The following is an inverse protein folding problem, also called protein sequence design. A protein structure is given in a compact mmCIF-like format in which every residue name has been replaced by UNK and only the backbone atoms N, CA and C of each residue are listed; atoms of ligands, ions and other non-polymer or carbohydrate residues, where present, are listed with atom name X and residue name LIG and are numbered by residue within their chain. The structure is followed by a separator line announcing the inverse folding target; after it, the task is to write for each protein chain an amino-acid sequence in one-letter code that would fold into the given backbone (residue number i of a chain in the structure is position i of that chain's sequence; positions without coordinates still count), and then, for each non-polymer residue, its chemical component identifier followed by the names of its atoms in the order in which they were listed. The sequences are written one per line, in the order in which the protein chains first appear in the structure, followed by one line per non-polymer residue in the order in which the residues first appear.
data_IF_057597126236
#
_entry.id   IF_057597126236
#
_cell.length_a   1.000
_cell.length_b   1.000
_cell.length_c   1.000
_cell.angle_alpha   90.00
_cell.angle_beta   90.00
_cell.angle_gamma   90.00
#
_symmetry.space_group_name_H-M   'P 1'
#
loop_
_entity.id
_entity.type
_entity.pdbx_description
1 polymer ?
#
# COMPACT_ATOMS: atom_id res chain seq x y z
N UNK A 1 7.97 -8.40 54.57
CA UNK A 1 8.79 -6.95 53.98
C UNK A 1 8.76 -7.39 52.21
N UNK A 2 7.96 -7.51 51.38
CA UNK A 2 8.01 -7.72 49.77
C UNK A 2 9.17 -7.27 49.17
N UNK A 3 10.13 -8.01 48.93
CA UNK A 3 11.26 -7.15 47.85
C UNK A 3 10.36 -7.66 46.38
N UNK A 4 10.34 -6.54 45.89
CA UNK A 4 10.26 -6.19 44.65
C UNK A 4 10.96 -6.13 43.62
N UNK A 5 11.54 -7.05 43.01
CA UNK A 5 12.55 -7.03 42.08
C UNK A 5 12.20 -6.27 40.81
N UNK A 6 12.99 -4.85 40.80
CA UNK A 6 13.16 -3.97 40.11
C UNK A 6 13.99 -4.59 38.82
N UNK A 7 13.37 -5.13 37.66
CA UNK A 7 14.31 -5.58 36.58
C UNK A 7 14.41 -4.11 35.36
N UNK A 8 15.75 -4.68 35.64
CA UNK A 8 16.44 -3.83 34.69
C UNK A 8 16.11 -4.13 33.03
N UNK A 9 15.82 -3.04 32.04
CA UNK A 9 15.83 -3.74 31.25
C UNK A 9 17.51 -3.61 30.48
N UNK A 10 17.80 -4.85 30.39
CA UNK A 10 19.04 -5.57 29.57
C UNK A 10 19.08 -4.99 28.52
N UNK A 11 20.09 -4.68 28.00
CA UNK A 11 19.95 -4.52 26.34
C UNK A 11 19.99 -5.58 25.63
N UNK A 12 19.15 -5.09 24.55
CA UNK A 12 18.47 -6.48 23.41
C UNK A 12 19.21 -7.59 23.40
N UNK A 13 19.47 -9.08 24.29
CA UNK A 13 20.32 -9.97 23.62
C UNK A 13 20.03 -10.71 22.26
N UNK A 14 19.34 -10.05 21.66
CA UNK A 14 18.80 -10.89 20.36
C UNK A 14 19.93 -9.97 19.35
N UNK A 15 21.50 -9.67 19.80
CA UNK A 15 22.26 -8.99 18.65
C UNK A 15 23.25 -10.08 18.10
N UNK A 16 21.88 -10.81 17.18
CA UNK A 16 22.41 -11.89 16.05
C UNK A 16 23.53 -11.69 15.26
N UNK A 17 24.61 -12.61 15.30
CA UNK A 17 25.74 -12.11 14.66
C UNK A 17 25.43 -11.42 13.02
N UNK A 18 26.27 -10.48 13.14
CA UNK A 18 26.51 -9.65 11.79
C UNK A 18 25.83 -9.86 10.38
N UNK A 19 24.71 -10.07 10.18
CA UNK A 19 24.54 -10.40 8.55
C UNK A 19 25.24 -9.37 8.08
N UNK A 20 25.80 -9.77 7.37
CA UNK A 20 27.05 -8.72 6.18
C UNK A 20 26.53 -9.11 5.34
N UNK A 21 25.35 -8.10 4.36
CA UNK A 21 24.93 -8.31 2.91
C UNK A 21 25.89 -7.65 2.27
N UNK A 22 27.55 -7.16 2.47
CA UNK A 22 28.54 -6.96 1.49
C UNK A 22 28.35 -5.96 1.01
N UNK A 23 28.51 -5.91 -0.82
CA UNK A 23 28.13 -5.54 -1.57
C UNK A 23 27.11 -5.65 -2.78
N UNK A 24 26.26 -6.73 -2.12
CA UNK A 24 25.14 -7.44 -2.62
C UNK A 24 23.75 -6.23 -3.31
N UNK A 25 23.71 -5.72 -4.49
CA UNK A 25 22.74 -5.09 -4.62
C UNK A 25 21.52 -5.68 -5.79
N UNK A 26 20.23 -5.03 -5.72
CA UNK A 26 19.66 -5.61 -7.14
C UNK A 26 19.38 -4.47 -8.13
N UNK A 27 19.37 -5.12 -8.88
CA UNK A 27 19.63 -4.06 -10.24
C UNK A 27 17.91 -4.16 -10.94
N UNK A 28 17.99 -3.26 -11.61
CA UNK A 28 16.31 -3.29 -11.98
C UNK A 28 16.13 -2.66 -13.51
N UNK A 29 17.02 -2.86 -14.11
CA UNK A 29 17.81 -2.33 -15.46
C UNK A 29 18.60 -0.60 -15.10
N UNK A 30 18.30 0.05 -16.27
CA UNK A 30 19.41 1.15 -16.43
C UNK A 30 18.35 1.89 -15.88
N UNK A 31 17.18 2.11 -15.88
CA UNK A 31 16.72 2.95 -15.49
C UNK A 31 16.37 3.85 -13.64
N UNK A 32 16.21 2.42 -13.42
CA UNK A 32 15.59 2.27 -11.97
C UNK A 32 17.50 2.65 -11.30
N UNK A 33 17.95 3.37 -9.89
CA UNK A 33 18.87 2.85 -9.19
C UNK A 33 19.29 1.76 -8.68
N UNK A 34 20.23 1.66 -8.18
CA UNK A 34 20.35 -0.17 -7.71
C UNK A 34 20.25 -0.05 -6.63
N UNK A 35 19.63 -0.92 -5.84
CA UNK A 35 19.22 -1.04 -4.16
C UNK A 35 19.92 -1.81 -3.69
N UNK A 36 20.98 -0.83 -2.81
CA UNK A 36 22.31 -1.68 -1.88
C UNK A 36 21.83 -2.41 -0.38
N UNK A 37 21.29 -4.16 -0.20
CA UNK A 37 21.15 -4.41 1.00
C UNK A 37 21.47 -4.00 1.92
N UNK A 38 22.58 -3.33 2.32
CA UNK A 38 23.61 -3.00 3.43
C UNK A 38 22.00 -1.97 4.15
N UNK A 39 22.05 -1.06 3.04
CA UNK A 39 21.35 0.20 3.18
C UNK A 39 20.03 0.10 3.42
N UNK A 40 19.29 -1.33 3.05
CA UNK A 40 17.78 -1.81 3.02
C UNK A 40 17.89 -2.04 4.46
N UNK A 41 18.98 -2.80 4.63
CA UNK A 41 18.36 -3.19 6.54
C UNK A 41 19.04 -2.24 7.45
N UNK A 42 19.78 -1.16 6.86
CA UNK A 42 19.58 0.05 8.13
C UNK A 42 18.59 0.63 8.10
N UNK A 43 17.75 1.12 6.66
CA UNK A 43 16.96 2.01 7.13
C UNK A 43 15.61 1.44 7.61
N UNK A 44 15.45 -0.01 7.12
CA UNK A 44 14.17 -0.22 8.01
C UNK A 44 14.12 -1.44 9.25
N UNK A 45 15.57 -1.39 9.78
CA UNK A 45 16.12 -1.83 10.97
C UNK A 45 15.60 -2.88 11.37
N UNK A 46 15.77 -3.46 10.33
CA UNK A 46 15.83 -5.12 10.13
C UNK A 46 16.67 -6.16 11.46
N UNK A 47 15.99 -6.52 12.79
CA UNK A 47 16.88 -7.67 13.23
C UNK A 47 17.35 -8.93 12.36
N UNK A 48 18.75 -9.05 12.92
CA UNK A 48 19.67 -10.18 12.72
C UNK A 48 18.79 -11.62 12.06
N UNK A 49 17.69 -11.58 12.51
CA UNK A 49 17.00 -12.96 11.90
C UNK A 49 17.01 -13.34 10.56
N UNK A 50 16.86 -11.97 9.85
CA UNK A 50 16.72 -12.42 8.22
C UNK A 50 18.14 -12.27 7.56
N UNK A 51 18.62 -13.42 7.00
CA UNK A 51 19.38 -13.84 6.38
C UNK A 51 19.26 -13.30 4.99
N UNK A 52 21.32 -12.51 4.74
CA UNK A 52 21.12 -12.01 2.91
C UNK A 52 20.48 -12.46 2.25
N UNK A 53 20.42 -13.86 1.72
CA UNK A 53 19.73 -14.42 0.94
C UNK A 53 18.09 -14.20 1.02
N UNK A 54 17.67 -14.38 2.07
CA UNK A 54 16.27 -13.76 2.32
C UNK A 54 15.48 -12.49 2.34
N UNK A 55 16.70 -11.79 2.88
CA UNK A 55 16.50 -10.26 2.31
C UNK A 55 16.47 -9.91 1.32
N UNK A 56 17.36 -10.79 0.34
CA UNK A 56 18.07 -10.17 -1.07
C UNK A 56 16.27 -10.97 -2.39
N UNK A 57 15.97 -12.16 -2.07
CA UNK A 57 14.57 -12.78 -2.27
C UNK A 57 13.29 -11.75 -2.22
N UNK A 58 13.28 -11.34 -0.80
CA UNK A 58 12.10 -10.38 -0.44
C UNK A 58 12.34 -8.87 -1.34
N UNK A 59 13.29 -8.45 -1.31
CA UNK A 59 13.80 -7.48 -1.41
C UNK A 59 13.84 -7.50 -3.63
N UNK A 60 13.72 -8.59 -4.22
CA UNK A 60 13.47 -8.58 -5.19
C UNK A 60 12.09 -8.67 -5.57
N UNK A 61 11.50 -9.46 -4.87
CA UNK A 61 9.64 -9.04 -4.83
C UNK A 61 8.85 -7.87 -5.15
N UNK A 62 9.96 -7.02 -3.68
CA UNK A 62 9.43 -5.93 -3.66
C UNK A 62 9.70 -4.77 -4.99
N UNK A 63 11.03 -5.00 -5.40
CA UNK A 63 10.91 -3.65 -6.54
C UNK A 63 10.88 -4.46 -7.55
N UNK A 64 10.36 -5.81 -7.62
CA UNK A 64 9.26 -6.32 -8.96
C UNK A 64 8.09 -6.11 -8.96
N UNK A 65 7.72 -5.34 -7.74
CA UNK A 65 5.83 -4.42 -7.31
C UNK A 65 6.15 -3.17 -7.69
N UNK A 66 7.20 -2.66 -7.17
CA UNK A 66 7.39 -1.16 -7.51
C UNK A 66 7.07 -0.73 -8.70
N UNK A 67 8.15 -1.38 -9.65
CA UNK A 67 8.51 -0.95 -10.90
C UNK A 67 7.58 -1.61 -11.81
N UNK A 68 6.72 -2.60 -11.64
CA UNK A 68 5.14 -2.58 -12.15
C UNK A 68 4.27 -1.85 -12.19
N UNK A 69 4.14 -1.14 -10.64
CA UNK A 69 3.22 0.30 -10.73
C UNK A 69 3.79 1.15 -11.63
N UNK A 70 4.91 1.31 -11.77
CA UNK A 70 5.43 2.46 -12.54
C UNK A 70 5.99 2.38 -14.07
N UNK A 71 5.72 0.93 -14.62
CA UNK A 71 6.04 0.50 -15.79
C UNK A 71 5.45 1.63 -16.96
N UNK A 72 4.31 1.83 -16.79
CA UNK A 72 4.06 3.03 -17.68
C UNK A 72 4.39 4.37 -18.05
N UNK A 73 4.55 4.65 -16.00
CA UNK A 73 5.08 5.88 -16.38
C UNK A 73 6.83 6.33 -16.53
N UNK A 74 7.51 4.96 -16.72
CA UNK A 74 8.98 4.96 -16.93
C UNK A 74 9.08 4.80 -18.63
N UNK A 75 7.81 4.50 -18.79
CA UNK A 75 7.89 4.27 -20.79
C UNK A 75 7.71 5.93 -21.01
N UNK A 76 7.21 6.59 -20.51
CA UNK A 76 6.49 7.71 -20.96
C UNK A 76 7.86 8.80 -20.61
N UNK A 77 8.28 8.90 -19.56
CA UNK A 77 9.53 9.34 -19.16
C UNK A 77 10.69 8.87 -20.02
N UNK A 78 10.95 7.54 -20.72
CA UNK A 78 11.64 7.29 -21.24
C UNK A 78 11.73 7.71 -22.92
N UNK A 79 10.86 7.96 -23.49
CA UNK A 79 9.75 8.56 -24.27
C UNK A 79 10.70 10.08 -24.02
N UNK A 80 10.22 10.49 -23.29
CA UNK A 80 10.40 11.86 -23.26
C UNK A 80 12.06 11.76 -23.17
N UNK A 81 13.17 11.17 -23.03
CA UNK A 81 14.33 11.44 -23.45
C UNK A 81 15.16 11.07 -22.14
N UNK A 82 14.40 11.04 -21.00
CA UNK A 82 15.26 10.33 -19.85
C UNK A 82 15.46 8.87 -19.30
N UNK A 83 17.02 8.86 -19.57
CA UNK A 83 17.51 7.40 -19.27
C UNK A 83 17.63 7.30 -17.95
N UNK A 84 17.68 7.92 -16.90
CA UNK A 84 17.68 7.52 -15.63
C UNK A 84 16.50 8.22 -15.08
N UNK A 85 15.99 7.92 -13.38
CA UNK A 85 15.35 8.23 -12.46
C UNK A 85 16.09 9.47 -12.10
N UNK A 86 17.09 9.69 -12.44
CA UNK A 86 17.89 11.08 -11.54
C UNK A 86 17.67 12.16 -12.75
N UNK A 87 17.88 11.80 -14.06
CA UNK A 87 17.43 12.45 -15.09
C UNK A 87 16.08 13.27 -15.19
N UNK A 88 15.11 12.80 -14.32
CA UNK A 88 13.43 12.89 -14.70
C UNK A 88 13.26 14.51 -13.36
N UNK A 89 12.78 15.55 -14.10
CA UNK A 89 12.97 16.62 -13.18
C UNK A 89 11.97 16.25 -11.80
N UNK A 90 12.55 16.66 -11.14
CA UNK A 90 12.18 16.87 -9.52
C UNK A 90 12.86 17.94 -8.85
N UNK A 91 12.01 18.26 -7.78
CA UNK A 91 12.77 18.76 -6.28
C UNK A 91 14.14 17.86 -6.01
N UNK A 92 14.88 19.05 -5.29
CA UNK A 92 16.26 18.23 -5.03
C UNK A 92 16.58 18.74 -3.30
N UNK A 93 16.66 17.73 -2.79
CA UNK A 93 16.50 17.81 -1.28
C UNK A 93 17.79 17.04 -1.00
N UNK A 94 18.66 17.69 0.20
CA UNK A 94 19.79 17.88 0.58
C UNK A 94 20.65 17.21 -0.40
N UNK A 95 20.78 17.92 -1.95
CA UNK A 95 21.63 17.23 -3.23
C UNK A 95 20.90 16.45 -3.84
N UNK A 96 20.03 15.38 -3.02
CA UNK A 96 19.53 14.40 -3.93
C UNK A 96 18.22 14.65 -4.65
N UNK A 97 17.97 13.96 -5.65
CA UNK A 97 16.10 14.34 -6.29
C UNK A 97 15.41 13.81 -5.53
N UNK A 98 14.39 13.78 -5.16
CA UNK A 98 12.85 13.75 -4.38
C UNK A 98 12.67 12.38 -4.77
N UNK A 99 12.73 12.49 -6.65
CA UNK A 99 12.02 10.95 -7.21
C UNK A 99 13.16 9.69 -6.51
N UNK A 100 14.57 9.91 -6.50
CA UNK A 100 15.53 8.65 -6.21
C UNK A 100 15.23 8.82 -4.48
N UNK A 101 14.72 9.43 -3.41
CA UNK A 101 14.37 8.90 -2.29
C UNK A 101 13.17 8.65 -2.08
N UNK A 102 12.17 8.66 -2.74
CA UNK A 102 10.73 8.09 -2.90
C UNK A 102 10.79 6.85 -3.14
N UNK A 103 11.35 6.66 -4.34
CA UNK A 103 12.42 4.90 -5.16
C UNK A 103 12.68 4.18 -4.33
N UNK A 104 13.87 4.48 -3.77
CA UNK A 104 13.93 3.98 -2.14
C UNK A 104 13.42 3.64 -1.10
N UNK A 105 12.55 4.82 -0.59
CA UNK A 105 11.60 4.45 0.45
C UNK A 105 10.19 3.74 -0.48
N UNK A 106 9.38 3.37 -0.89
CA UNK A 106 8.86 2.62 -2.00
C UNK A 106 9.40 1.57 -1.71
N UNK A 107 10.63 0.89 -2.00
CA UNK A 107 11.30 -0.85 -2.23
C UNK A 107 11.69 -1.27 -0.46
N UNK A 108 12.18 -0.18 0.18
CA UNK A 108 12.46 -0.48 1.83
C UNK A 108 11.15 -0.76 2.31
N UNK A 109 10.30 0.21 2.14
CA UNK A 109 9.14 -0.27 2.94
C UNK A 109 7.92 -1.09 2.24
N UNK A 110 7.87 -1.28 1.12
CA UNK A 110 7.18 -2.89 0.15
C UNK A 110 8.28 -4.29 0.90
N UNK A 111 9.52 -4.08 1.06
CA UNK A 111 10.47 -5.48 1.41
C UNK A 111 9.76 -5.34 2.73
N UNK A 112 10.00 -4.23 3.79
CA UNK A 112 9.44 -4.68 5.11
C UNK A 112 8.19 -5.50 5.27
N UNK A 113 7.00 -4.48 4.56
CA UNK A 113 5.68 -5.41 4.54
C UNK A 113 5.46 -6.85 4.09
N UNK A 114 6.54 -6.87 3.08
CA UNK A 114 6.31 -8.60 2.38
C UNK A 114 7.49 -9.49 3.81
N UNK A 115 8.65 -9.09 4.30
CA UNK A 115 8.55 -9.50 5.31
C UNK A 115 8.27 -9.91 6.42
N UNK A 116 6.96 -9.05 6.83
CA UNK A 116 5.93 -9.29 8.25
C UNK A 116 5.05 -10.19 7.50
N UNK A 117 4.29 -10.22 5.96
CA UNK A 117 3.22 -10.91 5.80
C UNK A 117 3.62 -12.52 6.05
N UNK A 118 5.07 -12.61 5.43
CA UNK A 118 5.77 -14.02 5.89
C UNK A 118 5.84 -14.46 7.13
N UNK A 119 5.94 -14.06 8.16
CA UNK A 119 6.76 -14.19 9.14
C UNK A 119 4.82 -14.33 10.15
N UNK A 120 3.84 -14.05 9.27
CA UNK A 120 2.39 -14.20 10.10
C UNK A 120 2.25 -15.39 10.08
N UNK A 121 2.63 -16.76 9.03
CA UNK A 121 2.39 -17.80 8.96
C UNK A 121 3.21 -19.45 9.34
N UNK A 122 4.19 -18.54 11.08
CA UNK A 122 4.83 -19.39 11.56
C UNK A 122 4.37 -19.44 13.35
N UNK A 123 2.95 -19.22 13.42
CA UNK A 123 2.32 -19.07 14.81
C UNK A 123 0.66 -19.05 14.87
N UNK A 124 0.07 -20.35 15.46
CA UNK A 124 -1.40 -20.29 14.98
C UNK A 124 -1.78 -20.69 16.54
N UNK A 125 -1.23 -19.81 17.79
CA UNK A 125 -1.52 -19.55 18.98
C UNK A 125 -2.59 -18.60 19.57
N UNK A 126 -3.39 -19.01 20.55
CA UNK A 126 -4.09 -17.00 21.12
C UNK A 126 -3.49 -16.33 21.43
N UNK A 127 -1.88 -16.14 21.62
CA UNK A 127 -1.41 -15.17 21.72
C UNK A 127 -0.64 -15.01 20.06
N UNK A 128 -0.46 -16.24 19.16
CA UNK A 128 -0.35 -15.83 17.82
C UNK A 128 -1.54 -15.16 16.85
N UNK A 129 -2.71 -15.06 17.64
CA UNK A 129 -3.59 -14.61 17.05
C UNK A 129 -3.56 -12.96 17.35
N UNK A 130 -3.12 -12.61 18.93
CA UNK A 130 -3.74 -10.98 18.58
C UNK A 130 -2.06 -10.50 17.86
N UNK A 131 -1.19 -11.30 18.12
CA UNK A 131 0.29 -11.19 17.19
C UNK A 131 -0.40 -10.57 15.85
N UNK A 132 -0.69 -11.80 15.46
CA UNK A 132 -1.16 -11.47 13.95
C UNK A 132 -1.82 -10.23 13.84
N UNK A 133 -3.34 -10.09 14.59
CA UNK A 133 -3.48 -8.64 14.30
C UNK A 133 -2.98 -7.54 13.95
N UNK A 134 -2.31 -7.67 15.36
CA UNK A 134 -1.38 -5.95 15.16
C UNK A 134 -0.58 -6.16 14.25
N UNK A 135 -0.22 -7.40 13.61
CA UNK A 135 1.21 -7.39 11.80
C UNK A 135 0.02 -7.22 11.00
N UNK A 136 -0.93 -7.44 11.26
CA UNK A 136 -1.61 -7.12 10.14
C UNK A 136 -1.80 -5.14 9.69
N UNK A 137 -2.68 -4.69 10.83
CA UNK A 137 -2.76 -3.58 11.03
C UNK A 137 -1.01 -2.51 10.70
N UNK A 138 0.13 -3.35 11.26
CA UNK A 138 1.49 -2.64 10.79
C UNK A 138 1.39 -3.09 9.34
N UNK A 139 1.27 -3.82 8.69
CA UNK A 139 1.54 -4.19 7.37
C UNK A 139 0.41 -3.40 6.49
N UNK A 140 -0.55 -3.14 6.94
CA UNK A 140 -2.00 -2.44 5.88
C UNK A 140 -1.16 -0.72 5.88
N UNK A 141 -1.03 -0.61 7.08
CA UNK A 141 0.19 1.05 7.16
C UNK A 141 1.51 1.04 6.38
N UNK A 142 2.16 -0.08 6.42
CA UNK A 142 3.82 -0.23 5.78
C UNK A 142 2.80 -0.14 3.91
N UNK A 143 1.69 -0.72 3.68
CA UNK A 143 1.56 -1.06 2.03
C UNK A 143 0.58 0.64 1.90
N UNK A 144 0.15 0.89 2.60
CA UNK A 144 -0.47 2.83 2.53
C UNK A 144 0.39 3.35 2.41
N UNK A 145 1.83 3.51 2.78
CA UNK A 145 3.23 4.26 2.97
C UNK A 145 3.88 4.19 1.43
N UNK A 146 4.16 2.75 1.11
CA UNK A 146 4.14 2.18 -0.39
C UNK A 146 3.44 2.86 -1.35
N UNK A 147 2.27 2.93 -1.03
CA UNK A 147 1.49 3.71 -2.28
C UNK A 147 1.49 5.11 -2.10
N UNK A 148 1.92 5.66 -1.15
CA UNK A 148 1.94 7.08 -1.13
C UNK A 148 3.63 7.64 -1.85
N UNK A 149 4.31 6.65 -1.62
CA UNK A 149 5.42 6.59 -2.35
C UNK A 149 5.54 6.84 -3.45
N UNK A 150 4.96 5.89 -4.09
CA UNK A 150 4.54 5.58 -6.19
C UNK A 150 3.58 6.90 -6.38
N UNK A 151 2.45 7.11 -5.60
CA UNK A 151 1.97 8.29 -5.55
C UNK A 151 2.56 9.71 -5.94
N UNK A 152 3.46 9.87 -5.01
CA UNK A 152 4.56 11.15 -5.17
C UNK A 152 5.48 11.26 -6.46
N UNK A 153 5.95 9.73 -6.77
CA UNK A 153 6.91 9.50 -7.90
C UNK A 153 5.70 10.09 -8.72
N UNK A 154 4.51 9.55 -9.44
CA UNK A 154 3.54 9.87 -10.29
C UNK A 154 2.81 11.25 -10.40
N UNK A 155 3.68 12.51 -9.47
CA UNK A 155 3.00 13.35 -9.46
C UNK A 155 1.25 13.37 -8.99
N UNK A 156 0.91 12.17 -8.22
CA UNK A 156 -0.83 12.50 -8.17
C UNK A 156 -0.79 12.81 -6.61
N UNK A 157 -2.09 13.31 -6.37
CA UNK A 157 -2.42 13.45 -5.27
C UNK A 157 -2.46 11.80 -4.22
N UNK A 158 -2.10 12.08 -2.84
CA UNK A 158 -1.99 11.24 -2.08
C UNK A 158 -3.08 10.49 -1.59
N UNK A 159 -4.35 10.36 -2.43
CA UNK A 159 -5.59 10.14 -2.00
C UNK A 159 -5.40 8.39 -1.79
N UNK A 160 -5.35 8.16 -0.56
CA UNK A 160 -6.03 6.26 -0.30
C UNK A 160 -7.42 6.50 -0.34
N UNK A 161 -7.43 6.92 -1.74
CA UNK A 161 -8.96 6.09 -1.51
C UNK A 161 -8.32 4.77 -2.80
N UNK A 162 -8.15 3.75 -1.68
CA UNK A 162 -8.71 2.74 -1.97
C UNK A 162 -10.25 2.92 -2.58
N UNK A 163 -10.68 2.52 -3.50
CA UNK A 163 -12.21 2.81 -4.03
C UNK A 163 -12.59 1.59 -3.12
N UNK A 164 -12.77 1.77 -1.33
CA UNK A 164 -13.68 0.89 -0.88
C UNK A 164 -14.93 0.20 -1.56
N UNK A 165 -14.98 -0.22 -2.47
CA UNK A 165 -15.71 -1.09 -3.15
C UNK A 165 -16.13 -2.34 -2.04
N UNK A 166 -17.26 -1.81 -1.27
CA UNK A 166 -17.90 -2.38 0.25
C UNK A 166 -18.67 -3.73 -0.96
N UNK A 167 -18.45 -4.53 -0.69
CA UNK A 167 -19.04 -5.76 -1.14
C UNK A 167 -20.57 -5.89 0.15
N UNK A 168 -21.72 -5.94 -0.81
CA UNK A 168 -23.20 -5.92 -0.20
C UNK A 168 -23.61 -6.84 -1.00
N UNK A 169 -24.09 -7.56 0.04
CA UNK A 169 -24.65 -9.09 -0.63
C UNK A 169 -26.50 -8.40 -0.69
N UNK A 170 -26.85 -8.97 -1.93
CA UNK A 170 -27.88 -9.11 -2.22
C UNK A 170 -29.23 -10.15 -1.49
N UNK A 171 -30.18 -9.50 -1.66
CA UNK A 171 -31.53 -10.57 -0.60
C UNK A 171 -31.74 -11.21 -1.80
N UNK A 172 -33.09 -11.54 -1.17
CA UNK A 172 -33.65 -12.30 -2.38
C UNK A 172 -34.99 -11.07 -2.77
N UNK A 173 -34.74 -11.25 -4.91
CA UNK A 173 -35.97 -10.26 -4.66
C UNK A 173 -35.10 -9.20 -4.89
N UNK A 174 -34.41 -8.50 -4.83
CA UNK A 174 -33.16 -6.97 -4.67
C UNK A 174 -33.08 -7.06 -6.07
N UNK A 175 -33.41 -5.42 -6.29
CA UNK A 175 -32.49 -5.05 -6.98
C UNK A 175 -31.74 -4.08 -7.03
N UNK A 176 -30.83 -3.99 -8.42
CA UNK A 176 -29.72 -2.77 -7.94
C UNK A 176 -30.23 -1.53 -7.39
N UNK A 177 -31.22 -1.00 -7.33
CA UNK A 177 -31.93 0.15 -7.04
C UNK A 177 -32.46 0.22 -5.90
N UNK A 178 -32.44 -1.21 -5.51
CA UNK A 178 -33.42 -1.45 -3.85
C UNK A 178 -32.13 -1.44 -3.15
N UNK A 179 -31.06 -2.05 -4.01
CA UNK A 179 -29.49 -2.29 -2.71
C UNK A 179 -28.88 -1.04 -2.75
N UNK A 180 -29.11 0.22 -3.76
CA UNK A 180 -28.42 1.25 -3.70
C UNK A 180 -29.37 2.27 -2.70
N UNK A 181 -30.54 2.09 -2.31
CA UNK A 181 -31.38 2.74 -1.59
C UNK A 181 -31.25 2.04 -0.16
N UNK A 182 -30.74 1.12 0.16
CA UNK A 182 -30.56 0.60 1.52
C UNK A 182 -29.41 0.62 1.83
N UNK A 183 -28.53 0.87 1.07
CA UNK A 183 -26.85 1.14 1.81
C UNK A 183 -26.53 2.42 1.51
N UNK A 184 -27.16 3.42 0.53
CA UNK A 184 -26.56 4.86 0.30
C UNK A 184 -27.72 5.81 1.07
N UNK A 185 -28.87 5.40 0.41
CA UNK A 185 -30.22 5.75 1.66
C UNK A 185 -30.69 6.75 -0.19
N UNK A 186 -30.04 6.24 -1.48
CA UNK A 186 -30.58 7.32 -2.31
C UNK A 186 -30.30 6.47 -3.80
N UNK A 187 -31.06 6.14 -4.87
CA UNK A 187 -30.75 6.45 -5.74
C UNK A 187 -30.10 7.13 -7.30
N UNK A 188 -30.17 8.37 -6.14
CA UNK A 188 -29.83 9.01 -7.69
C UNK A 188 -28.25 10.09 -7.95
N UNK A 189 -28.11 8.85 -8.72
CA UNK A 189 -26.58 9.12 -9.62
C UNK A 189 -25.16 8.47 -8.84
N UNK A 190 -26.39 7.57 -7.90
CA UNK A 190 -25.27 6.02 -7.57
C UNK A 190 -25.74 4.95 -7.76
N UNK A 191 -26.77 4.34 -9.12
CA UNK A 191 -27.08 3.35 -10.00
C UNK A 191 -26.42 3.36 -10.64
N UNK A 192 -26.19 4.11 -11.23
CA UNK A 192 -25.26 3.96 -12.70
C UNK A 192 -23.49 3.39 -12.29
N UNK A 193 -23.18 4.57 -11.03
CA UNK A 193 -21.57 4.26 -10.86
C UNK A 193 -21.34 2.75 -10.41
N UNK A 194 -22.60 2.01 -9.65
CA UNK A 194 -22.78 0.45 -9.24
C UNK A 194 -22.87 -0.55 -10.43
N UNK A 195 -23.47 0.30 -11.72
CA UNK A 195 -23.82 -0.44 -12.81
C UNK A 195 -22.47 -0.60 -13.75
N UNK A 196 -21.72 0.67 -13.81
CA UNK A 196 -20.24 0.67 -14.37
C UNK A 196 -19.64 -0.01 -13.36
N UNK A 197 -19.29 -0.15 -11.95
CA UNK A 197 -18.74 -0.85 -10.91
C UNK A 197 -18.49 -2.77 -11.46
N UNK A 198 -20.07 -2.74 -11.82
CA UNK A 198 -20.44 -4.13 -12.02
C UNK A 198 -20.96 -4.42 -13.23
N UNK A 199 -20.03 -4.63 -14.31
CA UNK A 199 -20.56 -4.95 -15.38
C UNK A 199 -21.06 -6.59 -15.35
N UNK A 200 -22.21 -6.70 -15.50
CA UNK A 200 -22.95 -7.69 -16.25
C UNK A 200 -24.41 -7.45 -14.94
N UNK A 201 -24.41 -6.91 -14.17
CA UNK A 201 -25.88 -6.33 -13.63
C UNK A 201 -26.86 -5.54 -13.83
N UNK A 202 -26.62 -4.97 -15.45
CA UNK A 202 -27.22 -4.44 -16.12
C UNK A 202 -27.88 -5.43 -17.03
N UNK A 203 -27.96 -6.50 -17.30
CA UNK A 203 -28.65 -7.74 -18.03
C UNK A 203 -29.80 -8.26 -16.99
N UNK A 204 -29.63 -8.00 -15.93
CA UNK A 204 -30.49 -9.37 -14.68
C UNK A 204 -31.31 -7.53 -14.41
N UNK A 205 -32.90 -8.05 -13.94
CA UNK A 205 -33.77 -7.41 -13.45
C UNK A 205 -33.37 -7.52 -12.05
N UNK A 206 -33.76 -8.85 -11.03
CA UNK A 206 -33.13 -9.39 -9.99
C UNK A 206 -31.99 -9.42 -9.75
N UNK A 207 -31.50 -9.41 -8.94
CA UNK A 207 -30.24 -10.15 -8.59
C UNK A 207 -30.43 -11.29 -7.44
N UNK A 208 -29.45 -12.32 -7.60
CA UNK A 208 -29.71 -13.39 -6.76
C UNK A 208 -29.18 -13.71 -5.35
N UNK A 209 -30.04 -13.72 -4.12
CA UNK A 209 -30.09 -14.27 -2.97
C UNK A 209 -28.45 -14.58 -2.14
N UNK A 210 -27.72 -13.78 -2.29
CA UNK A 210 -26.58 -13.44 -1.32
C UNK A 210 -25.42 -13.37 -2.59
N UNK A 211 -25.74 -12.67 -3.57
CA UNK A 211 -24.58 -12.37 -4.62
C UNK A 211 -23.83 -10.99 -4.33
N UNK A 212 -22.49 -11.38 -4.53
CA UNK A 212 -21.63 -10.36 -4.21
C UNK A 212 -22.15 -8.81 -5.07
N UNK A 213 -21.77 -7.46 -4.49
CA UNK A 213 -22.50 -6.45 -5.61
C UNK A 213 -20.65 -5.40 -4.80
N UNK A 214 -20.48 -4.98 -5.84
CA UNK A 214 -19.60 -4.10 -5.55
C UNK A 214 -20.00 -2.15 -5.18
N UNK A 215 -20.29 -2.01 -3.97
CA UNK A 215 -20.53 -0.28 -4.16
C UNK A 215 -19.70 0.64 -3.71
N UNK A 216 -19.01 1.33 -5.01
CA UNK A 216 -17.96 2.43 -4.65
C UNK A 216 -18.77 3.95 -4.24
N UNK A 217 -18.32 4.60 -3.76
CA UNK A 217 -18.27 5.90 -2.67
C UNK A 217 -18.72 6.71 -3.52
N UNK A 218 -20.05 7.02 -3.04
CA UNK A 218 -20.35 8.65 -3.96
C UNK A 218 -19.50 9.45 -3.62
N UNK A 219 -19.14 10.40 -4.57
CA UNK A 219 -18.31 12.16 -4.34
C UNK A 219 -19.69 12.75 -3.42
N UNK A 220 -18.83 13.20 -2.33
CA UNK A 220 -19.50 14.15 -1.87
C UNK A 220 -20.05 15.30 -2.51
N UNK A 221 -20.87 15.51 -2.63
CA UNK A 221 -21.73 17.02 -3.42
C UNK A 221 -21.06 17.71 -2.33
N UNK A 222 -19.89 18.95 -2.44
CA UNK A 222 -19.73 20.38 -1.70
C UNK A 222 -21.50 21.24 -2.16
N UNK A 223 -21.58 21.86 -0.92
CA UNK A 223 -23.05 22.52 -0.91
C UNK A 223 -22.12 23.40 -0.89
N UNK A 224 -22.54 24.17 -1.70
CA UNK A 224 -22.18 26.01 -2.42
C UNK A 224 -23.29 26.71 -1.65
N UNK A 225 -22.65 27.17 -0.30
CA UNK A 225 -23.41 28.15 0.24
C UNK A 225 -23.57 29.40 -0.68
N UNK A 226 -24.67 29.66 -1.43
CA UNK A 226 -25.47 30.92 -2.31
C UNK A 226 -25.31 31.56 -1.39
N UNK A 227 -24.61 32.41 -1.44
CA UNK A 227 -25.12 34.01 -0.42
C UNK A 227 -25.91 35.16 -1.70
N UNK A 228 -27.11 34.82 -1.14
CA UNK A 228 -28.08 35.37 -1.63
C UNK A 228 -28.72 37.03 -1.96
N UNK A 229 -27.65 37.64 -1.00
CA UNK A 229 -27.83 38.72 -0.39
C UNK A 229 -26.26 39.51 -0.39
N UNK A 230 -25.90 40.43 -1.34
CA UNK A 230 -25.04 41.20 -1.28
C UNK A 230 -26.10 42.92 -1.90
N UNK A 231 -25.83 43.79 -0.75
CA UNK A 231 -25.84 45.20 -0.85
C UNK A 231 -25.10 45.57 -1.69
#
# INVERSE_FOLDING_TARGET
MSMVARTNPGPAEDDITDTDDGDTRISAGAFWPDIVLRELRLAIRLPGRVTTSRLLHTATGAVAHVTRELEAWQQEQQAAGHLTLADVPASVINGESVNLWHWRNAVYTATRALILERYRDADTTDKGDRRADALDIQTSDLWRDVSWAISDILCRPRIFAEFVLMKVKALEGDTVDSLCFRYYGTTQGVTEKVLDANPGLCQQVFLDAGQDVEMPEPEKKKREMIQLWGE
#
